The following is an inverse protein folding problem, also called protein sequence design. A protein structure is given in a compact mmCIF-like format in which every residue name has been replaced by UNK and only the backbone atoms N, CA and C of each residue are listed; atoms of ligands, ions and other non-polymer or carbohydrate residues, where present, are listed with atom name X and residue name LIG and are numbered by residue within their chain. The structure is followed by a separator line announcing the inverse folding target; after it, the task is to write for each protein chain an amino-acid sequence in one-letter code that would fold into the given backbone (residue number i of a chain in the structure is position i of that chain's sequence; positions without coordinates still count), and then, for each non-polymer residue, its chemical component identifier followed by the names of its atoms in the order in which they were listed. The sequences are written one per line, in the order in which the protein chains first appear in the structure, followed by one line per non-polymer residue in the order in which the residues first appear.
data_IF_505948130055
#
_entry.id   IF_505948130055
#
_cell.length_a   1.000
_cell.length_b   1.000
_cell.length_c   1.000
_cell.angle_alpha   90.00
_cell.angle_beta   90.00
_cell.angle_gamma   90.00
#
_symmetry.space_group_name_H-M   'P 1'
#
loop_
_entity.id
_entity.type
_entity.pdbx_description
1 polymer ?
#
# COMPACT_ATOMS: atom_id res chain seq x y z
N UNK A 1 11.99 35.52 -5.73
CA UNK A 1 12.04 34.49 -6.21
C UNK A 1 12.63 33.18 -6.37
N UNK A 2 13.11 32.15 -5.91
CA UNK A 2 13.95 31.82 -5.18
C UNK A 2 13.41 30.24 -6.18
N UNK A 3 13.52 29.89 -7.19
CA UNK A 3 13.14 28.48 -7.74
C UNK A 3 13.91 27.47 -6.67
N UNK A 4 13.30 26.47 -5.79
CA UNK A 4 14.07 25.74 -5.43
C UNK A 4 13.81 24.46 -6.75
N UNK A 5 15.18 23.70 -6.96
CA UNK A 5 15.30 22.84 -7.72
C UNK A 5 14.57 21.56 -7.15
N UNK A 6 13.96 20.45 -8.14
CA UNK A 6 13.33 19.20 -6.88
C UNK A 6 15.21 18.45 -7.30
N UNK A 7 15.46 18.22 -5.53
CA UNK A 7 16.37 17.41 -5.28
C UNK A 7 15.71 15.72 -5.86
N UNK A 8 16.91 15.58 -6.94
CA UNK A 8 16.24 14.54 -7.68
C UNK A 8 16.77 13.08 -6.26
N UNK A 9 15.71 12.33 -5.81
CA UNK A 9 15.94 11.69 -4.83
C UNK A 9 16.81 10.69 -5.28
N UNK A 10 18.10 10.35 -4.85
CA UNK A 10 19.14 9.39 -5.62
C UNK A 10 18.15 8.23 -5.06
N UNK A 11 17.42 7.34 -5.92
CA UNK A 11 16.62 6.06 -5.89
C UNK A 11 18.18 4.97 -5.79
N UNK A 12 18.43 4.80 -4.45
CA UNK A 12 19.39 3.79 -4.00
C UNK A 12 19.00 2.21 -4.37
N UNK A 13 18.80 2.00 -5.33
CA UNK A 13 18.14 0.40 -6.35
C UNK A 13 19.40 -0.23 -6.68
N UNK A 14 19.52 -1.61 -5.96
CA UNK A 14 20.44 -2.63 -6.36
C UNK A 14 20.05 -2.83 -7.72
N UNK A 15 20.86 -3.45 -8.78
CA UNK A 15 20.92 -4.07 -10.00
C UNK A 15 21.91 -5.06 -9.58
N UNK A 16 20.82 -6.33 -9.85
CA UNK A 16 21.40 -7.47 -9.43
C UNK A 16 21.20 -8.48 -11.17
N UNK A 17 22.20 -9.06 -11.52
CA UNK A 17 22.20 -9.61 -12.71
C UNK A 17 23.34 -10.61 -12.31
N UNK A 18 22.64 -12.20 -12.41
CA UNK A 18 23.78 -13.29 -12.39
C UNK A 18 24.19 -13.58 -13.82
N UNK A 19 25.72 -13.71 -14.10
CA UNK A 19 26.29 -14.05 -15.54
C UNK A 19 26.79 -15.45 -15.36
N UNK A 20 25.82 -16.25 -15.29
CA UNK A 20 26.29 -17.70 -14.95
C UNK A 20 27.71 -17.79 -16.38
N UNK A 21 28.69 -16.99 -16.22
CA UNK A 21 30.19 -17.49 -17.39
C UNK A 21 30.10 -19.19 -16.92
N UNK A 22 30.88 -19.53 -17.77
CA UNK A 22 31.08 -21.22 -17.95
C UNK A 22 32.47 -20.90 -17.44
N UNK A 23 32.78 -21.03 -15.99
CA UNK A 23 33.99 -21.30 -15.69
C UNK A 23 34.47 -22.64 -15.65
N UNK A 24 35.85 -22.73 -15.50
CA UNK A 24 36.51 -24.47 -15.77
C UNK A 24 35.92 -25.05 -14.81
N UNK A 25 35.90 -24.70 -13.76
CA UNK A 25 35.16 -25.49 -12.59
C UNK A 25 33.38 -25.79 -12.43
N UNK A 26 32.84 -25.22 -13.30
CA UNK A 26 31.35 -25.22 -13.36
C UNK A 26 31.00 -24.19 -12.34
N UNK A 27 31.83 -23.48 -11.43
CA UNK A 27 30.87 -22.70 -9.97
C UNK A 27 30.28 -21.14 -10.76
N UNK A 28 29.19 -21.21 -10.09
CA UNK A 28 27.91 -20.02 -10.37
C UNK A 28 28.77 -18.69 -9.69
N UNK A 29 29.19 -17.89 -10.12
CA UNK A 29 29.81 -16.64 -9.61
C UNK A 29 28.96 -15.50 -9.72
N UNK A 30 28.73 -15.06 -8.40
CA UNK A 30 27.61 -13.89 -8.39
C UNK A 30 28.69 -12.77 -8.65
N UNK A 31 28.10 -11.83 -9.63
CA UNK A 31 28.38 -10.54 -9.84
C UNK A 31 27.85 -9.12 -9.42
N UNK A 32 28.11 -8.29 -8.81
CA UNK A 32 27.39 -7.52 -7.77
C UNK A 32 27.56 -6.16 -7.71
N UNK A 33 27.09 -5.26 -8.97
CA UNK A 33 27.12 -4.16 -9.71
C UNK A 33 26.59 -2.87 -8.32
N UNK A 34 27.23 -2.66 -7.48
CA UNK A 34 26.80 -1.28 -6.37
C UNK A 34 26.77 0.38 -6.97
N UNK A 35 25.49 0.94 -7.00
CA UNK A 35 25.83 1.99 -7.88
C UNK A 35 26.44 3.17 -6.70
N UNK A 36 26.20 2.79 -5.49
CA UNK A 36 26.64 3.44 -4.05
C UNK A 36 28.31 2.89 -3.80
N UNK A 37 28.87 3.82 -3.60
CA UNK A 37 30.31 3.14 -3.32
C UNK A 37 30.78 2.49 -1.76
N UNK A 38 29.68 2.73 -0.76
CA UNK A 38 29.70 2.64 0.73
C UNK A 38 27.88 1.97 0.83
N UNK A 39 28.18 0.68 1.30
CA UNK A 39 26.75 0.18 1.95
C UNK A 39 26.40 0.91 3.36
N UNK A 40 25.37 1.58 3.90
CA UNK A 40 25.07 1.62 5.01
C UNK A 40 25.01 0.47 5.88
N UNK A 41 25.28 0.21 7.42
CA UNK A 41 25.05 -0.89 8.07
C UNK A 41 23.82 -1.53 8.11
N UNK A 42 22.42 -1.13 7.58
CA UNK A 42 21.23 -2.08 7.10
C UNK A 42 21.44 -2.41 5.96
N UNK A 43 22.00 -1.55 5.01
CA UNK A 43 21.87 -2.23 3.84
C UNK A 43 22.98 -3.42 3.44
N UNK A 44 23.96 -3.18 4.46
CA UNK A 44 24.86 -4.45 4.61
C UNK A 44 24.60 -5.80 5.49
N UNK A 45 23.99 -5.50 6.37
CA UNK A 45 23.11 -6.84 6.59
C UNK A 45 22.14 -7.28 5.79
N UNK A 46 21.45 -6.82 5.41
CA UNK A 46 20.34 -7.00 3.87
C UNK A 46 21.15 -7.78 3.07
N UNK A 47 22.23 -7.26 2.85
CA UNK A 47 23.30 -7.81 1.89
C UNK A 47 23.03 -9.27 2.02
N UNK A 48 24.52 -9.35 3.33
CA UNK A 48 24.33 -10.67 3.59
C UNK A 48 23.25 -11.36 4.05
N UNK A 49 22.20 -11.40 4.42
CA UNK A 49 20.72 -12.31 4.32
C UNK A 49 20.59 -12.52 2.93
N UNK A 50 20.75 -11.63 1.88
CA UNK A 50 20.54 -11.92 0.59
C UNK A 50 21.74 -13.22 0.37
N UNK A 51 22.89 -12.96 0.51
CA UNK A 51 24.09 -13.90 0.42
C UNK A 51 23.66 -15.35 0.77
N UNK A 52 22.81 -15.31 1.62
CA UNK A 52 22.53 -16.76 2.79
C UNK A 52 21.57 -17.15 2.00
N UNK A 53 20.08 -16.55 1.72
CA UNK A 53 19.59 -16.52 0.61
C UNK A 53 19.63 -17.84 -0.48
N UNK A 54 20.60 -17.25 -1.05
CA UNK A 54 20.89 -17.59 -2.71
C UNK A 54 22.11 -18.60 -2.87
N UNK A 55 22.97 -18.11 -1.32
CA UNK A 55 23.82 -19.71 -1.36
C UNK A 55 23.58 -21.42 -1.79
N UNK A 56 22.13 -21.51 -0.98
CA UNK A 56 21.81 -22.73 -1.06
C UNK A 56 20.72 -22.94 -2.38
N UNK A 57 20.67 -21.91 -3.25
CA UNK A 57 20.03 -22.44 -4.27
C UNK A 57 20.26 -22.78 -5.52
N UNK A 58 20.03 -23.57 -5.85
CA UNK A 58 20.53 -24.73 -7.35
C UNK A 58 19.96 -24.01 -8.67
N UNK A 59 20.69 -23.28 -9.30
CA UNK A 59 20.37 -23.02 -10.55
C UNK A 59 20.26 -23.79 -11.61
N UNK A 60 19.31 -23.64 -12.08
CA UNK A 60 18.69 -24.65 -13.60
C UNK A 60 19.17 -23.43 -14.84
N UNK A 61 19.60 -24.28 -15.85
CA UNK A 61 20.40 -23.74 -17.07
C UNK A 61 18.74 -22.86 -17.74
N UNK A 62 18.73 -21.64 -18.00
CA UNK A 62 17.58 -21.42 -18.64
C UNK A 62 17.03 -19.91 -18.17
N UNK A 63 16.08 -19.41 -19.08
CA UNK A 63 15.91 -18.04 -18.32
C UNK A 63 15.45 -17.78 -17.07
N UNK A 64 15.24 -16.98 -16.15
CA UNK A 64 14.13 -16.37 -15.04
C UNK A 64 13.01 -16.34 -15.28
N UNK A 65 12.12 -17.32 -14.67
CA UNK A 65 10.64 -17.47 -15.07
C UNK A 65 10.21 -17.00 -13.31
N UNK A 66 9.10 -16.25 -13.28
CA UNK A 66 8.04 -16.09 -12.09
C UNK A 66 7.63 -16.91 -12.32
N UNK A 67 7.30 -17.74 -10.51
CA UNK A 67 6.57 -18.80 -10.01
C UNK A 67 5.46 -18.41 -8.79
N UNK A 68 4.21 -18.81 -9.01
CA UNK A 68 3.53 -18.80 -7.95
C UNK A 68 3.12 -19.46 -7.05
N UNK A 69 4.51 -19.71 -5.69
CA UNK A 69 4.55 -20.55 -4.92
C UNK A 69 3.48 -21.20 -4.10
N UNK A 70 2.08 -20.30 -3.95
CA UNK A 70 1.03 -20.95 -3.44
C UNK A 70 0.06 -21.87 -4.45
N UNK A 71 0.56 -22.00 -5.62
CA UNK A 71 0.04 -23.31 -6.58
C UNK A 71 0.85 -23.91 -6.81
N UNK A 72 0.79 -25.60 -6.99
CA UNK A 72 1.66 -26.44 -7.83
C UNK A 72 1.96 -26.02 -9.27
N UNK A 73 1.01 -25.50 -10.06
CA UNK A 73 1.55 -24.98 -10.85
C UNK A 73 2.32 -24.30 -11.11
N UNK A 74 2.47 -23.06 -10.41
CA UNK A 74 3.44 -22.06 -10.35
C UNK A 74 2.34 -21.04 -10.96
N UNK A 75 1.46 -21.38 -11.57
CA UNK A 75 0.72 -19.90 -12.60
C UNK A 75 0.00 -19.32 -11.47
N UNK A 76 0.28 -17.73 -11.58
CA UNK A 76 -0.84 -16.87 -10.99
C UNK A 76 -1.98 -17.02 -11.26
N UNK A 77 -2.84 -17.10 -10.03
CA UNK A 77 -4.18 -16.97 -11.03
C UNK A 77 -4.97 -15.79 -9.58
N UNK A 78 -5.86 -14.81 -9.62
CA UNK A 78 -6.68 -14.06 -8.81
C UNK A 78 -7.27 -15.27 -7.57
N UNK A 79 -7.88 -16.59 -8.37
CA UNK A 79 -8.71 -17.77 -7.41
C UNK A 79 -7.65 -17.56 -6.18
N UNK A 80 -5.94 -18.21 -6.39
CA UNK A 80 -5.37 -18.83 -5.75
C UNK A 80 -4.68 -17.84 -5.06
N UNK A 81 -4.75 -16.27 -5.12
CA UNK A 81 -4.29 -15.27 -4.36
C UNK A 81 -5.50 -14.55 -3.17
N UNK A 82 -6.88 -14.75 -3.92
CA UNK A 82 -7.74 -14.57 -3.40
C UNK A 82 -8.13 -15.82 -1.98
N UNK A 83 -7.87 -16.74 -2.30
CA UNK A 83 -7.64 -17.99 -1.22
C UNK A 83 -6.95 -17.94 -0.31
N UNK A 84 -5.78 -17.60 -0.31
CA UNK A 84 -4.87 -17.12 0.35
C UNK A 84 -5.15 -15.98 1.23
N UNK A 85 -5.87 -14.80 0.66
CA UNK A 85 -6.09 -13.61 1.47
C UNK A 85 -7.77 -13.87 2.41
N UNK A 86 -8.31 -14.62 1.69
CA UNK A 86 -9.74 -15.10 2.88
C UNK A 86 -8.86 -16.35 4.16
N UNK A 87 -8.12 -17.15 3.73
CA UNK A 87 -7.54 -17.59 4.91
C UNK A 87 -6.78 -17.22 6.20
N UNK A 88 -5.99 -15.63 5.24
CA UNK A 88 -5.70 -14.98 6.56
C UNK A 88 -6.55 -13.84 7.49
N UNK A 89 -7.28 -13.63 7.24
CA UNK A 89 -8.45 -12.76 7.22
C UNK A 89 -8.97 -13.14 8.56
N UNK A 90 -9.00 -14.42 9.05
CA UNK A 90 -9.43 -15.09 10.50
C UNK A 90 -8.95 -14.16 11.71
N UNK A 91 -9.63 -12.93 11.69
CA UNK A 91 -9.98 -12.16 13.33
C UNK A 91 -10.18 -10.93 13.90
N UNK A 92 -10.43 -10.11 12.72
CA UNK A 92 -10.66 -8.71 13.61
C UNK A 92 -10.75 -7.92 12.62
N UNK A 93 -12.09 -8.28 11.45
CA UNK A 93 -12.42 -7.25 10.78
C UNK A 93 -13.96 -7.51 10.23
N UNK A 94 -14.61 -7.69 11.29
CA UNK A 94 -16.45 -7.50 11.23
C UNK A 94 -16.76 -6.69 10.70
N UNK A 95 -16.09 -5.46 10.28
CA UNK A 95 -16.97 -4.23 10.12
C UNK A 95 -16.79 -3.89 8.48
N UNK A 96 -15.44 -4.12 8.25
CA UNK A 96 -14.61 -3.73 7.25
C UNK A 96 -14.53 -4.46 6.07
N UNK A 97 -15.60 -5.21 5.58
CA UNK A 97 -15.29 -6.45 4.23
C UNK A 97 -16.99 -6.93 4.17
N UNK A 98 -18.12 -6.41 4.91
CA UNK A 98 -19.18 -6.85 4.50
C UNK A 98 -19.89 -5.43 3.44
N UNK A 99 -19.94 -6.16 2.33
CA UNK A 99 -20.81 -5.66 0.90
C UNK A 99 -22.09 -5.86 1.77
N UNK A 100 -22.96 -4.31 1.86
CA UNK A 100 -24.32 -4.69 1.99
C UNK A 100 -24.82 -4.73 0.86
N UNK A 101 -25.51 -5.93 0.13
CA UNK A 101 -26.24 -6.29 -0.92
C UNK A 101 -27.41 -5.35 -1.33
N UNK A 102 -27.97 -4.26 -0.53
CA UNK A 102 -28.82 -3.52 -1.17
C UNK A 102 -28.13 -2.35 -1.51
N UNK A 103 -27.21 -1.88 -1.10
CA UNK A 103 -26.40 -0.64 -1.57
C UNK A 103 -25.95 -0.87 -2.89
N UNK A 104 -25.97 0.42 -3.77
CA UNK A 104 -24.82 0.55 -4.74
C UNK A 104 -23.44 0.10 -4.45
N UNK A 105 -22.29 -0.47 -5.20
CA UNK A 105 -20.80 -0.47 -4.88
C UNK A 105 -20.53 0.57 -4.88
N UNK A 106 -20.67 1.63 -5.32
CA UNK A 106 -19.93 3.09 -4.73
C UNK A 106 -20.19 3.70 -3.87
N UNK A 107 -21.43 3.62 -2.62
CA UNK A 107 -21.67 3.57 -1.40
C UNK A 107 -20.98 2.79 -0.45
N UNK A 108 -21.14 1.08 -0.90
CA UNK A 108 -20.44 0.42 0.40
C UNK A 108 -18.44 0.84 0.21
N UNK A 109 -18.12 1.00 -1.35
CA UNK A 109 -16.48 1.59 -1.47
C UNK A 109 -16.46 2.77 -0.28
N UNK A 110 -17.59 3.63 -0.34
CA UNK A 110 -17.52 4.93 0.66
C UNK A 110 -17.38 4.75 2.21
N UNK A 111 -18.12 3.49 2.36
CA UNK A 111 -18.44 2.99 3.83
C UNK A 111 -17.13 2.18 4.32
N UNK A 112 -16.79 1.35 3.31
CA UNK A 112 -15.85 0.85 3.51
C UNK A 112 -14.36 1.54 3.53
N UNK A 113 -13.90 2.70 2.87
CA UNK A 113 -13.37 4.36 3.16
C UNK A 113 -13.40 4.65 4.72
N UNK A 114 -14.90 4.98 4.88
CA UNK A 114 -15.39 5.86 6.07
C UNK A 114 -14.73 4.86 7.10
N UNK A 115 -15.14 3.54 7.29
CA UNK A 115 -14.73 2.69 8.85
C UNK A 115 -13.36 2.37 9.12
N UNK A 116 -12.34 2.54 7.99
CA UNK A 116 -10.67 2.16 8.04
C UNK A 116 -10.21 3.97 7.71
N UNK A 117 -10.95 5.44 8.24
CA UNK A 117 -10.11 6.59 8.07
C UNK A 117 -9.50 6.49 7.07
N UNK A 118 -9.68 6.35 5.71
CA UNK A 118 -9.51 6.55 4.41
C UNK A 118 -10.06 7.26 3.58
N UNK A 119 -11.07 7.99 4.05
CA UNK A 119 -11.53 9.02 2.86
C UNK A 119 -10.05 10.12 2.96
N UNK A 120 -10.05 11.23 1.95
CA UNK A 120 -9.08 11.91 1.41
C UNK A 120 -9.12 13.20 2.54
N UNK A 121 -9.32 13.05 3.45
CA UNK A 121 -9.40 14.21 4.31
C UNK A 121 -7.68 15.27 4.27
N UNK A 122 -8.08 16.77 4.69
CA UNK A 122 -6.73 17.10 5.01
C UNK A 122 -5.72 16.35 5.88
N UNK A 123 -6.47 15.92 7.13
CA UNK A 123 -5.52 14.79 7.87
C UNK A 123 -5.32 13.74 7.38
N UNK A 124 -5.69 13.54 6.82
CA UNK A 124 -5.23 11.69 6.34
C UNK A 124 -4.58 12.05 4.58
N UNK A 125 -4.66 13.11 4.13
CA UNK A 125 -3.35 13.17 3.12
C UNK A 125 -2.56 14.06 3.79
N UNK A 126 -2.18 14.86 4.40
CA UNK A 126 -1.42 15.50 5.41
C UNK A 126 -0.25 14.03 5.96
N UNK A 127 -1.15 12.93 6.28
CA UNK A 127 0.00 11.57 7.06
C UNK A 127 0.19 11.15 5.61
N UNK A 128 -0.15 11.21 4.93
CA UNK A 128 0.04 10.53 3.54
C UNK A 128 1.56 11.15 3.20
N UNK A 129 1.59 12.41 3.30
CA UNK A 129 2.85 13.27 2.43
C UNK A 129 2.43 14.00 1.20
N UNK A 130 0.76 13.75 0.97
CA UNK A 130 0.52 14.72 -0.32
C UNK A 130 0.05 16.29 -0.25
N UNK A 131 -0.29 16.53 0.94
CA UNK A 131 -0.29 18.04 1.10
C UNK A 131 0.65 18.68 2.39
N UNK A 132 1.03 19.51 2.34
CA UNK A 132 1.91 20.68 3.37
C UNK A 132 1.35 20.62 4.70
N UNK A 133 2.11 21.39 5.65
CA UNK A 133 1.09 22.18 6.76
C UNK A 133 -0.05 22.58 7.13
N UNK A 134 -0.75 22.71 6.00
CA UNK A 134 -2.31 23.26 6.57
C UNK A 134 -3.41 22.03 6.43
N UNK A 135 -3.71 21.94 7.52
CA UNK A 135 -4.84 20.98 7.78
C UNK A 135 -6.32 21.37 7.89
N UNK A 136 -6.12 22.61 8.03
CA UNK A 136 -7.62 23.77 7.83
C UNK A 136 -8.93 22.92 7.08
N UNK A 137 -9.89 22.83 7.32
CA UNK A 137 -10.94 22.35 6.13
C UNK A 137 -11.25 23.09 4.84
N UNK A 138 -11.32 22.03 3.92
CA UNK A 138 -11.25 23.46 2.85
C UNK A 138 -12.69 23.73 2.63
N UNK A 139 -13.69 23.48 3.35
CA UNK A 139 -15.11 23.79 3.27
C UNK A 139 -15.64 25.28 3.98
N UNK A 140 -14.59 25.04 5.26
CA UNK A 140 -15.26 25.96 6.18
C UNK A 140 -13.70 26.85 6.75
N UNK A 141 -12.99 26.77 5.97
CA UNK A 141 -11.87 27.21 6.53
C UNK A 141 -11.20 27.28 8.30
N UNK A 142 -12.26 26.89 8.93
CA UNK A 142 -12.56 27.44 10.58
C UNK A 142 -11.45 26.14 10.99
N UNK A 143 -11.84 24.77 11.17
CA UNK A 143 -11.13 23.47 11.83
C UNK A 143 -10.54 22.83 10.97
N UNK A 144 -9.20 22.09 11.58
CA UNK A 144 -8.86 21.06 10.73
C UNK A 144 -9.82 19.89 9.96
N UNK A 145 -9.52 19.45 8.95
CA UNK A 145 -10.22 18.91 8.44
C UNK A 145 -9.61 17.02 8.95
N UNK A 146 -10.72 16.33 9.90
CA UNK A 146 -10.86 14.93 9.49
C UNK A 146 -12.19 14.37 8.99
N UNK A 147 -12.25 13.18 9.75
CA UNK A 147 -13.88 12.24 9.30
C UNK A 147 -15.08 13.23 10.13
N UNK A 148 -14.78 13.35 11.23
CA UNK A 148 -15.80 13.64 12.05
C UNK A 148 -16.20 15.32 11.66
N UNK A 149 -15.05 16.33 11.60
CA UNK A 149 -15.29 17.73 11.14
C UNK A 149 -16.12 17.45 9.77
N UNK A 150 -15.46 16.49 9.20
CA UNK A 150 -16.03 16.73 7.52
C UNK A 150 -17.38 16.36 7.07
N UNK A 151 -17.87 15.56 8.40
CA UNK A 151 -19.29 14.43 7.90
C UNK A 151 -20.27 15.13 8.99
N UNK A 152 -20.00 15.67 10.51
CA UNK A 152 -20.38 15.52 11.15
C UNK A 152 -20.53 17.28 11.86
N UNK A 153 -19.38 17.73 11.44
CA UNK A 153 -19.42 19.04 12.42
C UNK A 153 -19.05 20.30 11.98
N UNK A 154 -18.52 20.16 10.45
CA UNK A 154 -18.75 21.41 9.50
C UNK A 154 -19.81 21.97 9.19
N UNK A 155 -19.94 23.66 9.37
CA UNK A 155 -21.02 24.37 8.92
C UNK A 155 -21.61 24.15 7.51
N UNK A 156 -20.69 24.22 6.76
CA UNK A 156 -20.42 24.21 5.72
C UNK A 156 -21.46 22.99 4.83
N UNK A 157 -20.83 21.58 5.41
CA UNK A 157 -21.11 20.50 5.15
C UNK A 157 -22.72 20.29 5.69
N UNK A 158 -22.89 20.55 6.65
CA UNK A 158 -24.45 20.75 7.39
C UNK A 158 -25.24 21.63 6.56
N UNK A 159 -24.88 22.48 6.24
CA UNK A 159 -25.74 23.84 5.31
C UNK A 159 -26.31 23.04 4.28
N UNK A 160 -25.45 22.06 4.02
CA UNK A 160 -25.64 21.72 2.22
C UNK A 160 -26.41 19.86 2.54
N UNK A 161 -26.72 19.54 3.79
CA UNK A 161 -26.93 18.61 4.30
C UNK A 161 -28.76 18.82 4.60
N UNK A 162 -28.74 19.75 5.26
CA UNK A 162 -29.79 20.36 5.17
C UNK A 162 -31.39 20.32 4.39
N UNK A 163 -30.77 20.29 3.15
CA UNK A 163 -31.59 20.19 1.89
C UNK A 163 -32.00 18.86 1.44
N UNK A 164 -31.60 17.74 1.71
CA UNK A 164 -32.05 16.11 1.10
C UNK A 164 -30.73 15.52 1.76
N UNK A 165 -30.13 15.01 2.47
CA UNK A 165 -29.99 13.49 2.27
C UNK A 165 -29.78 13.52 3.88
N UNK A 166 -30.32 12.03 4.46
CA UNK A 166 -30.18 11.33 5.64
C UNK A 166 -28.50 10.54 5.64
N UNK A 167 -27.73 10.99 6.05
CA UNK A 167 -26.71 10.15 6.37
C UNK A 167 -26.59 9.74 7.34
N UNK A 168 -26.97 10.07 8.53
CA UNK A 168 -27.22 9.77 9.72
C UNK A 168 -27.67 8.47 10.42
N UNK A 169 -28.72 8.01 9.32
CA UNK A 169 -29.41 6.74 9.38
C UNK A 169 -28.81 5.79 8.97
N UNK A 170 -27.34 5.49 7.99
CA UNK A 170 -26.46 4.55 7.66
C UNK A 170 -25.62 4.12 8.72
N UNK A 171 -25.12 4.62 10.17
CA UNK A 171 -24.21 4.17 11.19
C UNK A 171 -25.04 3.87 11.72
N UNK A 172 -26.54 3.67 12.63
CA UNK A 172 -27.13 3.31 13.45
C UNK A 172 -27.89 2.10 13.31
N UNK A 173 -27.87 1.98 11.92
CA UNK A 173 -29.29 0.68 11.09
C UNK A 173 -28.59 -1.01 11.66
N UNK A 174 -27.52 -1.12 12.41
CA UNK A 174 -26.89 -2.43 12.51
C UNK A 174 -27.25 -2.88 13.90
N UNK A 175 -27.89 -2.69 14.88
CA UNK A 175 -27.94 -3.12 16.04
C UNK A 175 -29.33 -4.18 16.68
N UNK A 176 -29.89 -4.73 15.43
CA UNK A 176 -30.59 -5.40 15.63
C UNK A 176 -30.46 -6.95 14.74
#
# INVERSE_FOLDING_TARGET
MLLHSPQKKSSRYMVIYCKVGKSLDQSTCWKWRWKAPVLSQIEAHQWEKCLEMIAGTHQRPGKDTWSWLPDKSGNFSVSSMRSILQKSSSGSQLLAHDWLRWLPIKINIFRWRLVRNRLPTMKNLAVRGVLGSNHLCHLCKTLEEDLDHLLLSCEFANQLQGDGVHVAKILEKEED
#
